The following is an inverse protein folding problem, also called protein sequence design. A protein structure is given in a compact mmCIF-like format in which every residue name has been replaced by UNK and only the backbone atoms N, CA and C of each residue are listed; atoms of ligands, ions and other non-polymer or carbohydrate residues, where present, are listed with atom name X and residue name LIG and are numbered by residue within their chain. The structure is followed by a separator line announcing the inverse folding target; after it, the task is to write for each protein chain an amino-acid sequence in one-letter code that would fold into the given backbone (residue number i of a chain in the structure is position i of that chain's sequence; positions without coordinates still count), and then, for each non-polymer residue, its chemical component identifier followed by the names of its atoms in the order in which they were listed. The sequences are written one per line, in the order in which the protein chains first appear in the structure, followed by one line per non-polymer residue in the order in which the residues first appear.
data_IF_534864084477
#
_entry.id   IF_534864084477
#
_cell.length_a   1.000
_cell.length_b   1.000
_cell.length_c   1.000
_cell.angle_alpha   90.00
_cell.angle_beta   90.00
_cell.angle_gamma   90.00
#
_symmetry.space_group_name_H-M   'P 1'
#
loop_
_entity.id
_entity.type
_entity.pdbx_description
1 polymer ?
#
# COMPACT_ATOMS: atom_id res chain seq x y z
N UNK A 1 -7.26 -2.02 17.12
CA UNK A 1 -7.06 -2.89 17.31
C UNK A 1 -6.91 -3.47 15.80
N UNK A 2 -6.18 -4.38 15.05
CA UNK A 2 -6.11 -4.33 13.66
C UNK A 2 -6.96 -5.35 13.09
N UNK A 3 -7.77 -5.29 11.98
CA UNK A 3 -7.65 -6.40 10.74
C UNK A 3 -7.15 -6.27 9.79
N UNK A 4 -7.06 -7.52 9.09
CA UNK A 4 -6.33 -7.74 8.42
C UNK A 4 -7.65 -9.35 7.19
N UNK A 5 -7.85 -8.88 6.32
CA UNK A 5 -8.52 -9.97 5.33
C UNK A 5 -7.80 -10.14 3.95
N UNK A 6 -7.43 -11.57 3.39
CA UNK A 6 -6.82 -11.90 2.14
C UNK A 6 -8.14 -12.06 1.66
N UNK A 7 -8.33 -10.88 -0.18
CA UNK A 7 -9.35 -11.59 -0.65
C UNK A 7 -9.05 -12.59 -1.86
N UNK A 8 -8.99 -13.31 -2.19
CA UNK A 8 -7.97 -14.17 -3.14
C UNK A 8 -9.62 -14.59 -4.51
N UNK A 9 -8.70 -14.46 -5.72
CA UNK A 9 -9.63 -14.29 -6.79
C UNK A 9 -9.89 -15.91 -7.26
N UNK A 10 -10.71 -16.78 -7.57
CA UNK A 10 -10.86 -17.95 -7.60
C UNK A 10 -11.91 -18.02 -9.31
N UNK A 11 -11.60 -18.67 -10.16
CA UNK A 11 -13.12 -19.08 -10.96
C UNK A 11 -14.62 -18.67 -10.62
N UNK A 12 -14.95 -18.90 -9.12
CA UNK A 12 -16.15 -18.94 -8.49
C UNK A 12 -16.96 -17.44 -8.04
N UNK A 13 -15.84 -16.96 -8.37
CA UNK A 13 -15.66 -15.54 -7.36
C UNK A 13 -14.48 -15.00 -6.50
N UNK A 14 -14.66 -14.17 -5.32
CA UNK A 14 -13.41 -13.94 -3.96
C UNK A 14 -13.96 -15.04 -3.15
N UNK A 15 -12.59 -14.99 -2.63
CA UNK A 15 -12.89 -15.91 -1.11
C UNK A 15 -12.00 -15.24 -0.19
N UNK A 16 -12.73 -14.95 0.97
CA UNK A 16 -12.02 -13.94 1.80
C UNK A 16 -11.27 -15.18 3.07
N UNK A 17 -10.24 -14.72 3.79
CA UNK A 17 -9.27 -15.16 4.79
C UNK A 17 -9.31 -13.88 6.09
N UNK A 18 -9.34 -14.24 7.15
CA UNK A 18 -8.80 -13.77 8.03
C UNK A 18 -7.30 -13.76 8.34
N UNK A 19 -6.59 -13.04 8.22
CA UNK A 19 -5.10 -12.87 8.50
C UNK A 19 -4.38 -11.80 9.35
N UNK A 20 -3.22 -12.60 10.18
CA UNK A 20 -3.22 -12.14 11.29
C UNK A 20 -1.88 -11.64 10.99
N UNK A 21 -1.49 -10.22 10.65
CA UNK A 21 -0.33 -9.70 10.35
C UNK A 21 0.93 -9.36 11.38
N UNK A 22 1.05 -10.26 12.37
CA UNK A 22 1.91 -10.83 13.13
C UNK A 22 3.22 -11.35 12.85
N UNK A 23 3.42 -11.72 12.14
CA UNK A 23 4.29 -12.45 11.30
C UNK A 23 4.73 -11.53 9.94
N UNK A 24 4.17 -10.51 9.46
CA UNK A 24 4.08 -9.99 8.90
C UNK A 24 5.20 -8.51 9.03
N UNK A 25 6.83 -8.74 8.84
CA UNK A 25 7.89 -7.54 9.01
C UNK A 25 8.20 -6.56 8.30
N UNK A 26 7.50 -7.20 6.58
CA UNK A 26 8.15 -6.54 5.57
C UNK A 26 7.03 -6.43 4.56
N UNK A 27 7.30 -5.88 3.38
CA UNK A 27 5.97 -5.91 2.24
C UNK A 27 6.31 -7.29 1.43
N UNK A 28 7.53 -7.79 1.76
CA UNK A 28 7.50 -8.97 0.68
C UNK A 28 7.28 -10.07 1.69
N UNK A 29 7.48 -9.76 3.55
CA UNK A 29 6.37 -10.80 3.90
C UNK A 29 4.79 -10.51 3.59
N UNK A 30 4.35 -9.37 3.65
CA UNK A 30 2.99 -9.61 3.14
C UNK A 30 2.70 -10.21 1.74
N UNK A 31 3.19 -9.99 0.73
CA UNK A 31 3.33 -10.73 -0.76
C UNK A 31 3.07 -12.10 -0.73
N UNK A 32 4.52 -12.79 0.02
CA UNK A 32 4.78 -13.87 0.39
C UNK A 32 3.36 -14.79 0.88
N UNK A 33 2.69 -14.38 1.89
CA UNK A 33 1.65 -14.65 2.84
C UNK A 33 0.47 -14.25 1.39
N UNK A 34 0.45 -13.30 0.86
CA UNK A 34 -0.74 -13.33 -0.45
C UNK A 34 -1.08 -14.38 -1.20
N UNK A 35 0.56 -14.70 -1.66
CA UNK A 35 0.73 -15.18 -2.36
C UNK A 35 0.57 -16.62 -1.92
N UNK A 36 0.37 -16.96 -1.07
CA UNK A 36 0.45 -18.76 -0.32
C UNK A 36 -1.15 -18.84 -0.29
N UNK A 37 -1.89 -17.32 -0.16
CA UNK A 37 -3.02 -18.00 -0.10
C UNK A 37 -4.03 -17.45 -1.56
N UNK A 38 -2.91 -17.43 -2.61
CA UNK A 38 -3.86 -17.21 -4.03
C UNK A 38 -4.10 -18.85 -4.32
N UNK A 39 -4.95 -18.50 -5.53
CA UNK A 39 -5.77 -20.02 -6.45
C UNK A 39 -5.05 -19.56 -7.79
N UNK A 40 -4.47 -20.81 -8.14
CA UNK A 40 -3.80 -21.04 -9.84
C UNK A 40 -2.75 -19.38 -10.10
N UNK A 41 -2.38 -18.68 -9.11
CA UNK A 41 -1.55 -17.08 -9.40
C UNK A 41 -2.24 -16.65 -9.63
N UNK A 42 -3.83 -16.82 -9.60
CA UNK A 42 -4.72 -14.89 -9.23
C UNK A 42 -4.50 -14.11 -8.67
N UNK A 43 -5.09 -13.22 -8.63
CA UNK A 43 -5.22 -12.03 -7.67
C UNK A 43 -5.59 -12.19 -6.40
N UNK A 44 -4.94 -11.72 -5.41
CA UNK A 44 -4.82 -11.59 -4.08
C UNK A 44 -4.93 -9.92 -3.61
N UNK A 45 -6.10 -9.58 -2.94
CA UNK A 45 -6.26 -8.33 -2.03
C UNK A 45 -5.78 -8.34 -0.56
N UNK A 46 -4.74 -8.15 -0.19
CA UNK A 46 -4.55 -7.60 1.18
C UNK A 46 -5.30 -6.36 1.36
N UNK A 47 -6.46 -6.33 2.49
CA UNK A 47 -7.14 -5.27 2.55
C UNK A 47 -6.95 -4.89 4.40
N UNK A 48 -6.61 -4.12 5.08
CA UNK A 48 -5.88 -3.62 5.86
C UNK A 48 -6.71 -2.44 6.99
N UNK A 49 -6.95 -2.60 7.63
CA UNK A 49 -7.85 -1.75 9.11
C UNK A 49 -6.98 -1.89 10.53
N UNK A 50 -7.06 -0.24 10.94
CA UNK A 50 -7.39 -0.27 12.11
C UNK A 50 -7.80 0.83 13.16
N UNK A 51 -8.29 0.15 14.12
CA UNK A 51 -9.32 0.93 14.88
C UNK A 51 -10.99 1.57 14.15
N UNK A 52 -11.19 0.73 13.04
CA UNK A 52 -12.16 0.27 12.27
C UNK A 52 -12.28 1.61 11.30
N UNK A 53 -10.78 2.18 10.94
CA UNK A 53 -10.21 3.15 9.84
C UNK A 53 -9.48 2.09 8.97
N UNK A 54 -10.01 2.15 7.64
CA UNK A 54 -8.99 1.69 6.69
C UNK A 54 -8.20 2.12 6.19
N UNK A 55 -6.67 1.82 5.97
CA UNK A 55 -5.41 2.63 6.00
C UNK A 55 -4.55 1.73 4.73
N UNK A 56 -4.61 1.19 4.21
CA UNK A 56 -3.85 -0.05 3.63
C UNK A 56 -4.59 -0.80 2.17
N UNK A 57 -4.51 -1.15 0.99
CA UNK A 57 -4.57 -2.16 0.15
C UNK A 57 -3.82 -2.43 -0.45
N UNK A 58 -2.97 -3.58 -0.37
CA UNK A 58 -1.78 -4.46 -1.32
C UNK A 58 -2.75 -5.49 -2.42
N UNK A 59 -2.55 -4.87 -3.48
CA UNK A 59 -2.40 -6.57 -4.37
C UNK A 59 -1.36 -6.94 -5.11
N UNK A 60 -1.83 -8.11 -4.87
CA UNK A 60 -0.34 -9.13 -5.39
C UNK A 60 -0.91 -9.86 -6.86
N UNK A 61 -0.71 -9.92 -7.97
CA UNK A 61 -1.39 -10.58 -9.35
C UNK A 61 0.03 -11.85 -10.00
N UNK A 62 -0.23 -13.21 -9.06
CA UNK A 62 0.70 -13.88 -9.05
C UNK A 62 2.00 -13.58 -8.65
N UNK A 63 2.82 -13.84 -9.69
CA UNK A 63 3.98 -13.66 -9.20
C UNK A 63 4.66 -12.12 -10.07
N UNK A 64 3.84 -11.20 -10.50
CA UNK A 64 4.07 -9.91 -10.25
C UNK A 64 4.45 -9.13 -9.02
N UNK A 65 5.05 -7.76 -9.29
CA UNK A 65 5.39 -6.96 -8.27
C UNK A 65 3.96 -6.14 -7.73
N UNK A 66 4.06 -6.38 -6.22
CA UNK A 66 2.60 -6.11 -5.31
C UNK A 66 2.69 -4.16 -6.27
N UNK A 67 1.52 -4.13 -6.17
CA UNK A 67 0.67 -2.78 -5.92
C UNK A 67 0.41 -2.24 -4.52
N UNK A 68 0.61 -1.14 -4.41
CA UNK A 68 0.36 -0.93 -3.13
C UNK A 68 -0.30 0.49 -3.44
N UNK A 69 -1.56 0.68 -2.07
CA UNK A 69 -1.90 2.30 -2.19
C UNK A 69 -1.97 2.31 -0.82
N UNK A 70 -1.89 3.35 -0.17
CA UNK A 70 -2.19 3.65 1.59
C UNK A 70 -3.13 5.07 1.21
N UNK A 71 -4.50 5.12 1.80
CA UNK A 71 -5.49 6.22 2.15
C UNK A 71 -4.94 7.61 2.45
N UNK A 72 -4.13 7.22 3.74
CA UNK A 72 -3.89 8.12 3.93
C UNK A 72 -2.43 8.33 5.05
N UNK A 73 -1.10 8.66 4.33
CA UNK A 73 -0.07 8.19 4.78
C UNK A 73 0.56 9.12 6.38
N UNK A 74 -0.20 9.61 6.85
CA UNK A 74 0.08 10.44 8.34
C UNK A 74 -0.16 9.62 9.16
N UNK A 75 -1.90 9.29 9.12
CA UNK A 75 -2.55 8.11 9.84
C UNK A 75 -1.61 6.82 9.63
N UNK A 76 -1.71 6.50 8.25
CA UNK A 76 -1.11 5.10 8.30
C UNK A 76 0.53 4.80 9.12
N UNK A 77 1.09 5.87 9.09
CA UNK A 77 2.55 5.92 9.65
C UNK A 77 2.43 6.27 11.18
N UNK A 78 1.28 6.10 12.18
CA UNK A 78 1.15 6.35 13.47
C UNK A 78 0.71 4.59 13.96
N UNK A 79 0.89 3.62 12.51
CA UNK A 79 0.74 2.62 12.89
C UNK A 79 2.26 1.34 12.23
N UNK A 80 2.04 0.16 13.49
CA UNK A 80 3.87 -0.29 12.56
C UNK A 80 3.73 -0.77 11.27
N UNK A 81 2.82 -1.51 10.89
CA UNK A 81 2.37 -1.94 9.49
C UNK A 81 2.40 -1.03 8.65
N UNK A 82 1.63 0.55 8.96
CA UNK A 82 0.98 1.46 8.34
C UNK A 82 2.61 2.50 7.91
N UNK A 83 3.63 2.48 8.99
CA UNK A 83 4.38 2.97 8.78
C UNK A 83 5.72 2.29 7.91
N UNK A 84 5.61 0.90 8.03
CA UNK A 84 6.54 -0.08 7.17
C UNK A 84 5.80 -0.02 5.61
N UNK A 85 5.01 0.24 5.43
CA UNK A 85 4.19 0.57 3.61
C UNK A 85 4.49 1.67 3.32
N UNK A 86 4.64 2.96 4.31
CA UNK A 86 4.86 4.65 4.01
C UNK A 86 6.13 4.10 3.33
N UNK A 87 7.13 3.94 4.52
CA UNK A 87 8.64 3.68 4.00
C UNK A 87 8.79 2.82 2.85
N UNK A 88 8.36 2.22 2.35
CA UNK A 88 8.54 1.20 1.60
C UNK A 88 8.13 1.98 0.18
N UNK A 89 6.98 2.69 0.20
CA UNK A 89 6.50 3.69 -0.53
C UNK A 89 7.23 4.88 -1.54
N UNK A 90 7.86 5.11 -0.14
CA UNK A 90 8.71 6.72 -0.36
C UNK A 90 10.03 5.84 -0.78
N UNK A 91 11.07 4.81 -0.75
CA UNK A 91 12.05 4.48 -0.61
C UNK A 91 12.13 4.04 -2.07
N UNK A 92 11.34 3.29 -2.59
CA UNK A 92 10.27 3.13 -4.22
C UNK A 92 10.56 4.04 -4.97
N UNK A 93 10.00 5.46 -4.68
CA UNK A 93 9.65 6.75 -5.31
C UNK A 93 11.01 7.21 -5.22
N UNK A 94 11.88 7.38 -4.40
CA UNK A 94 13.31 7.49 -4.53
C UNK A 94 14.15 6.56 -5.85
N UNK A 95 14.20 5.71 -5.47
CA UNK A 95 15.07 4.87 -6.34
C UNK A 95 14.68 5.08 -7.69
N UNK A 96 13.44 5.39 -7.96
CA UNK A 96 12.41 5.43 -9.30
C UNK A 96 12.78 7.10 -10.05
N UNK A 97 12.80 7.95 -8.68
CA UNK A 97 13.58 9.29 -9.51
C UNK A 97 15.43 9.29 -9.37
N UNK A 98 16.08 8.90 -8.49
CA UNK A 98 17.19 8.49 -9.54
C UNK A 98 17.91 7.97 -10.29
N UNK A 99 17.09 7.53 -11.30
CA UNK A 99 17.10 7.48 -12.93
C UNK A 99 16.92 8.67 -13.44
N UNK A 100 16.83 10.26 -13.03
CA UNK A 100 17.00 11.12 -13.42
C UNK A 100 18.22 11.69 -13.46
N UNK A 101 19.20 11.38 -12.51
CA UNK A 101 20.41 11.97 -12.65
C UNK A 101 21.48 11.81 -14.01
N UNK A 102 21.11 11.57 -14.65
CA UNK A 102 21.78 11.48 -16.20
C UNK A 102 21.12 13.01 -16.94
N UNK A 103 20.94 13.95 -16.14
CA UNK A 103 20.86 15.58 -16.44
C UNK A 103 22.30 16.07 -16.35
N UNK A 104 23.27 16.12 -18.03
CA UNK A 104 24.72 17.02 -18.35
C UNK A 104 24.63 18.12 -17.38
N UNK A 105 25.27 18.14 -16.29
CA UNK A 105 25.30 19.24 -15.46
C UNK A 105 26.64 19.83 -16.38
N UNK A 106 26.55 20.64 -17.56
CA UNK A 106 27.33 21.16 -17.95
C UNK A 106 28.11 22.36 -17.00
N UNK A 107 29.19 21.73 -16.68
CA UNK A 107 30.13 22.93 -15.72
C UNK A 107 30.13 24.22 -15.44
N UNK A 108 30.12 24.80 -14.65
CA UNK A 108 30.71 26.19 -14.19
C UNK A 108 31.23 25.83 -12.15
N UNK A 109 32.97 25.08 -12.33
CA UNK A 109 33.35 25.72 -11.38
C UNK A 109 32.69 27.28 -10.61
N UNK A 110 32.70 27.02 -8.81
CA UNK A 110 33.84 27.65 -7.94
C UNK A 110 33.10 27.89 -6.69
N UNK A 111 33.60 27.75 -5.58
CA UNK A 111 33.19 28.08 -4.16
C UNK A 111 32.86 27.23 -3.21
N UNK A 112 33.85 26.85 -2.20
CA UNK A 112 33.60 25.98 -1.01
C UNK A 112 33.67 27.07 -0.02
N UNK A 113 33.34 26.68 1.34
CA UNK A 113 32.36 26.05 1.95
C UNK A 113 31.62 26.82 3.01
N UNK A 114 30.80 26.34 3.84
CA UNK A 114 30.61 26.33 5.26
C UNK A 114 30.13 25.03 5.88
N UNK A 115 30.45 24.18 6.94
CA UNK A 115 29.21 22.95 7.40
C UNK A 115 29.05 23.85 8.40
N UNK A 116 28.16 23.76 8.77
CA UNK A 116 28.00 23.58 10.60
C UNK A 116 25.85 23.65 10.47
N UNK A 117 25.56 21.98 11.03
CA UNK A 117 24.59 21.98 12.02
C UNK A 117 23.03 22.46 12.46
N UNK A 118 22.02 22.23 11.29
CA UNK A 118 20.95 22.06 11.23
C UNK A 118 20.12 20.91 12.42
N UNK A 119 20.04 20.36 13.12
CA UNK A 119 19.56 19.13 14.34
C UNK A 119 17.90 19.18 13.39
N UNK A 120 18.01 18.41 13.06
CA UNK A 120 16.64 18.13 12.39
C UNK A 120 16.96 16.60 11.65
N UNK A 121 16.80 15.42 12.73
CA UNK A 121 16.05 14.01 12.56
C UNK A 121 14.93 14.72 11.89
N UNK A 122 15.38 14.76 10.27
CA UNK A 122 14.30 14.12 9.51
C UNK A 122 13.94 12.93 9.09
N UNK A 123 13.36 12.20 9.95
CA UNK A 123 12.33 11.08 9.49
C UNK A 123 11.47 12.03 8.65
N UNK A 124 11.39 11.34 7.30
CA UNK A 124 10.78 12.18 6.09
C UNK A 124 9.82 11.82 6.76
N UNK A 125 8.96 12.97 7.00
CA UNK A 125 7.43 13.27 7.68
C UNK A 125 6.65 12.91 6.45
N UNK A 126 5.87 11.81 6.75
CA UNK A 126 4.67 11.12 5.94
C UNK A 126 4.60 12.01 4.80
N UNK A 127 4.19 12.37 3.58
CA UNK A 127 3.42 13.35 2.89
C UNK A 127 2.16 13.47 3.41
N UNK A 128 1.28 14.51 3.33
CA UNK A 128 0.35 14.13 3.71
C UNK A 128 -0.76 13.70 2.92
N UNK A 129 -1.56 13.23 2.96
CA UNK A 129 -2.69 12.36 1.74
C UNK A 129 -2.45 11.04 1.50
N UNK A 130 -3.35 10.41 0.49
CA UNK A 130 -2.57 8.90 -0.06
C UNK A 130 -1.49 9.19 -0.85
N UNK A 131 -0.83 7.86 -0.89
CA UNK A 131 0.44 7.12 -1.22
C UNK A 131 0.21 5.82 -2.20
N UNK A 132 1.20 5.71 -3.19
CA UNK A 132 0.94 4.52 -4.01
C UNK A 132 0.15 4.76 -4.88
N UNK A 133 -0.31 3.19 -5.67
CA UNK A 133 -0.99 3.48 -6.62
C UNK A 133 -2.35 3.38 -6.60
N UNK A 134 -3.12 4.63 -7.20
CA UNK A 134 -4.29 4.82 -6.88
C UNK A 134 -5.26 4.19 -8.00
N UNK A 135 -4.68 3.34 -8.59
CA UNK A 135 -5.10 2.69 -9.81
C UNK A 135 -5.70 1.36 -10.12
N UNK A 136 -4.85 0.78 -8.38
CA UNK A 136 -5.01 -0.42 -8.56
C UNK A 136 -5.70 -1.59 -8.26
N UNK A 137 -7.45 -0.88 -8.63
CA UNK A 137 -8.46 -1.42 -8.08
C UNK A 137 -9.40 -1.21 -9.82
N UNK A 138 -8.79 -0.63 -10.46
CA UNK A 138 -9.20 -0.16 -11.92
C UNK A 138 -10.03 -1.07 -12.89
N UNK A 139 -9.03 -1.72 -12.99
CA UNK A 139 -10.13 -3.40 -13.67
C UNK A 139 -11.05 -4.18 -12.92
N UNK A 140 -10.98 -3.46 -11.42
CA UNK A 140 -11.70 -4.57 -10.64
C UNK A 140 -13.28 -3.72 -10.39
N UNK A 141 -13.07 -2.52 -11.08
CA UNK A 141 -14.62 -1.68 -11.17
C UNK A 141 -14.78 -0.38 -10.08
N UNK A 142 -13.23 -0.57 -9.13
CA UNK A 142 -12.99 1.03 -8.70
C UNK A 142 -12.31 1.93 -8.88
N UNK A 143 -12.40 3.18 -9.64
CA UNK A 143 -11.92 4.08 -10.50
C UNK A 143 -10.78 4.71 -9.14
N UNK A 144 -9.49 5.27 -9.43
CA UNK A 144 -8.43 6.09 -8.47
C UNK A 144 -9.36 7.00 -8.21
N UNK A 145 -9.89 7.78 -8.82
CA UNK A 145 -11.11 8.79 -8.27
C UNK A 145 -12.46 8.22 -7.14
N UNK A 146 -12.23 7.20 -7.09
CA UNK A 146 -13.82 6.51 -6.37
C UNK A 146 -12.47 6.52 -5.25
N UNK A 147 -11.60 5.29 -5.17
CA UNK A 147 -11.05 4.83 -3.98
C UNK A 147 -9.94 5.88 -3.31
N UNK A 148 -9.79 6.71 -3.99
CA UNK A 148 -9.60 8.25 -3.25
C UNK A 148 -10.91 9.26 -2.20
N UNK A 149 -11.63 9.09 -3.01
CA UNK A 149 -12.52 9.33 -2.41
C UNK A 149 -13.47 8.51 -0.96
N UNK A 150 -12.88 7.41 -0.91
CA UNK A 150 -13.80 6.59 0.32
C UNK A 150 -13.50 7.17 1.75
N UNK A 151 -14.40 7.08 2.58
CA UNK A 151 -14.08 6.92 3.95
C UNK A 151 -15.19 6.25 4.63
N UNK A 152 -14.99 6.11 6.15
CA UNK A 152 -15.73 5.76 6.62
C UNK A 152 -15.78 3.86 6.55
N UNK A 153 -16.53 2.84 6.23
CA UNK A 153 -16.55 2.00 5.60
C UNK A 153 -16.24 1.33 4.28
N UNK A 154 -15.02 1.99 3.85
CA UNK A 154 -14.63 1.66 2.30
C UNK A 154 -14.30 0.69 1.73
N UNK A 155 -13.93 -0.75 3.13
CA UNK A 155 -13.74 -2.11 2.88
C UNK A 155 -14.89 -2.38 2.09
N UNK A 156 -15.83 -2.01 2.87
CA UNK A 156 -17.37 -2.58 2.61
C UNK A 156 -18.24 -2.57 1.49
N UNK A 157 -17.48 -0.63 0.85
CA UNK A 157 -17.92 -0.28 0.03
C UNK A 157 -16.40 -0.94 -2.02
N UNK A 158 -15.89 -1.28 -1.22
CA UNK A 158 -14.81 -1.86 -2.33
C UNK A 158 -15.45 -3.53 -2.57
N UNK A 159 -15.75 -3.78 -1.67
CA UNK A 159 -16.15 -5.39 -1.81
C UNK A 159 -17.53 -5.45 -2.77
N UNK A 160 -18.25 -4.73 -1.96
CA UNK A 160 -19.64 -4.74 -2.79
C UNK A 160 -19.26 -4.40 -4.01
N UNK A 161 -18.58 -3.06 -4.08
CA UNK A 161 -17.90 -3.40 -6.16
C UNK A 161 -17.54 -4.54 -6.80
N UNK A 162 -16.61 -5.35 -6.19
CA UNK A 162 -16.43 -6.62 -6.26
C UNK A 162 -17.08 -7.52 -5.84
N UNK A 163 -18.58 -7.17 -5.46
CA UNK A 163 -19.69 -8.49 -5.62
C UNK A 163 -18.90 -9.59 -4.47
N UNK A 164 -18.28 -9.22 -3.34
CA UNK A 164 -17.79 -10.32 -2.48
C UNK A 164 -17.89 -9.78 -0.68
N UNK A 165 -18.83 -8.52 -1.06
CA UNK A 165 -19.31 -8.36 0.90
C UNK A 165 -19.55 -9.22 1.96
N UNK A 166 -20.26 -10.04 1.27
CA UNK A 166 -20.89 -11.06 2.08
C UNK A 166 -19.34 -12.09 2.45
N UNK A 167 -18.76 -12.37 1.95
CA UNK A 167 -17.38 -12.86 2.43
C UNK A 167 -16.24 -12.15 2.94
N UNK A 168 -15.79 -11.08 2.95
CA UNK A 168 -15.20 -10.07 3.68
C UNK A 168 -16.31 -9.91 4.89
N UNK A 169 -16.94 -9.88 5.07
CA UNK A 169 -18.11 -9.68 6.58
C UNK A 169 -18.31 -10.85 7.58
N UNK A 170 -17.79 -12.25 6.84
CA UNK A 170 -17.83 -13.41 7.34
C UNK A 170 -16.93 -13.53 8.23
N UNK A 171 -15.22 -12.82 8.02
CA UNK A 171 -14.36 -12.91 8.60
C UNK A 171 -13.93 -11.93 9.55
N UNK A 172 -14.39 -10.39 9.01
CA UNK A 172 -14.95 -9.50 10.34
C UNK A 172 -15.40 -9.52 11.55
#
# INVERSE_FOLDING_TARGET
MYFAALLARTDDGWEASDTELDNVETLADLVDLARENSVDDDTVLALIEQEDSWFAIVRVDGEDDPRVYVSDAVAANRSSYGAMLVDELIGREEDADDELDSLDLDGTEDGEPEEDEGDGDAAERAPSGPLGDGELLSDLGVSGKELRALDGDALGTITDALGCREVLEAVR
#
